data_IF_970669178793
#
_entry.id   IF_970669178793
#
_cell.length_a   1.000
_cell.length_b   1.000
_cell.length_c   1.000
_cell.angle_alpha   90.00
_cell.angle_beta   90.00
_cell.angle_gamma   90.00
#
_symmetry.space_group_name_H-M   'P 1'
#
loop_
_entity.id
_entity.type
_entity.pdbx_description
1 polymer ?
#
# COMPACT_ATOMS: atom_id res chain seq x y z
N UNK A 1 7.13 13.52 11.74
CA UNK A 1 7.70 11.99 11.38
C UNK A 1 7.65 12.10 9.83
N UNK A 2 8.79 11.80 9.43
CA UNK A 2 8.73 11.74 7.63
C UNK A 2 8.25 10.51 7.18
N UNK A 3 7.00 10.69 5.96
CA UNK A 3 7.02 9.91 5.30
C UNK A 3 7.28 9.40 3.93
N UNK A 4 8.00 8.37 3.89
CA UNK A 4 8.48 8.04 2.78
C UNK A 4 7.61 7.36 2.13
N UNK A 5 7.48 7.54 0.83
CA UNK A 5 6.44 6.80 -0.37
C UNK A 5 7.00 5.82 -1.64
N UNK A 6 6.60 4.73 -1.68
CA UNK A 6 6.91 4.01 -3.04
C UNK A 6 6.11 3.23 -3.76
N UNK A 7 5.74 3.42 -4.51
CA UNK A 7 4.97 2.39 -5.44
C UNK A 7 5.38 0.93 -5.81
N UNK A 8 4.52 -0.53 -5.34
CA UNK A 8 5.00 -1.48 -5.45
C UNK A 8 5.51 -1.47 -7.07
N UNK A 9 5.09 -0.56 -8.45
CA UNK A 9 4.98 -1.30 -9.31
C UNK A 9 6.93 -0.92 -9.92
N UNK A 10 7.27 -0.01 -8.98
CA UNK A 10 8.74 0.57 -9.14
C UNK A 10 9.72 -0.67 -8.75
N UNK A 11 9.22 -1.86 -8.34
CA UNK A 11 10.50 -2.95 -8.49
C UNK A 11 10.40 -4.19 -9.60
N UNK A 12 9.28 -3.92 -10.29
CA UNK A 12 9.09 -4.32 -11.55
C UNK A 12 10.45 -3.84 -12.51
N UNK A 13 11.06 -5.24 -12.92
CA UNK A 13 12.09 -4.49 -13.77
C UNK A 13 12.54 -5.78 -14.93
N UNK A 14 13.05 -6.06 -15.93
CA UNK A 14 13.72 -6.51 -17.03
C UNK A 14 14.95 -6.99 -16.38
N UNK A 15 15.85 -6.21 -15.35
CA UNK A 15 17.29 -6.55 -15.18
C UNK A 15 16.86 -7.20 -13.85
N UNK A 16 17.24 -8.57 -13.64
CA UNK A 16 17.23 -9.63 -12.63
C UNK A 16 18.56 -8.96 -11.60
N UNK A 17 17.94 -8.42 -10.59
CA UNK A 17 18.49 -8.72 -9.20
C UNK A 17 18.24 -6.88 -8.69
N UNK A 18 17.44 -5.81 -9.59
CA UNK A 18 17.41 -4.65 -9.62
C UNK A 18 16.04 -4.35 -8.38
N UNK A 19 15.06 -5.40 -8.30
CA UNK A 19 14.22 -5.47 -7.67
C UNK A 19 14.75 -5.89 -5.96
N UNK A 20 15.70 -6.73 -5.64
CA UNK A 20 15.85 -6.68 -4.77
C UNK A 20 16.83 -5.67 -4.09
N UNK A 21 17.77 -5.03 -4.70
CA UNK A 21 18.74 -4.10 -4.56
C UNK A 21 17.82 -2.93 -4.39
N UNK A 22 16.32 -2.56 -4.68
CA UNK A 22 15.22 -1.38 -4.43
C UNK A 22 14.92 -1.54 -3.06
N UNK A 23 15.20 -2.75 -2.68
CA UNK A 23 13.86 -3.16 -1.36
C UNK A 23 15.41 -3.23 -0.38
N UNK A 24 16.26 -3.17 -0.79
CA UNK A 24 17.16 -2.80 0.45
C UNK A 24 17.76 -1.86 0.36
N UNK A 25 17.58 -0.46 -0.27
CA UNK A 25 17.66 0.62 -0.36
C UNK A 25 16.63 1.15 -0.13
N UNK A 26 15.13 1.06 -0.11
CA UNK A 26 14.24 1.20 0.71
C UNK A 26 14.17 1.56 2.04
N UNK A 27 14.60 0.34 2.48
CA UNK A 27 14.20 -0.10 3.87
C UNK A 27 15.68 0.56 4.58
N UNK A 28 16.91 0.44 3.94
CA UNK A 28 18.40 1.19 4.40
C UNK A 28 17.92 2.64 4.73
N UNK A 29 17.03 3.26 3.69
CA UNK A 29 16.53 4.99 3.91
C UNK A 29 15.29 5.02 4.84
N UNK A 30 14.47 4.40 5.01
CA UNK A 30 13.76 4.12 6.45
C UNK A 30 14.78 3.99 7.23
N UNK A 31 15.49 3.55 7.87
CA UNK A 31 16.32 3.11 8.85
C UNK A 31 16.97 4.49 9.13
N UNK A 32 18.03 4.84 8.36
CA UNK A 32 18.47 6.18 8.33
C UNK A 32 17.79 7.89 8.27
N UNK A 33 16.37 7.76 8.32
CA UNK A 33 15.22 8.31 8.94
C UNK A 33 14.59 8.13 9.84
N UNK A 34 14.84 6.90 10.76
CA UNK A 34 13.84 6.71 11.61
C UNK A 34 13.55 7.72 12.70
N UNK A 35 12.75 8.44 13.24
CA UNK A 35 11.46 7.65 13.45
C UNK A 35 10.73 7.85 12.15
N UNK A 36 9.80 6.96 11.11
CA UNK A 36 9.61 7.58 10.06
C UNK A 36 8.55 6.14 9.84
N UNK A 37 7.28 7.09 8.63
CA UNK A 37 6.16 5.83 8.35
C UNK A 37 6.99 5.66 6.55
N UNK A 38 7.49 4.59 6.45
CA UNK A 38 7.26 3.97 4.75
C UNK A 38 5.91 3.22 4.46
N UNK A 39 5.53 3.61 3.18
CA UNK A 39 4.24 3.36 2.60
C UNK A 39 4.82 3.01 1.33
N UNK A 40 3.79 1.88 1.17
CA UNK A 40 4.08 0.88 -0.43
C UNK A 40 2.70 0.96 -0.88
N UNK A 41 2.62 1.35 -1.55
CA UNK A 41 1.09 1.17 -2.82
C UNK A 41 1.49 0.58 -3.91
N UNK A 42 0.64 -0.31 -3.88
CA UNK A 42 0.70 -1.35 -4.68
C UNK A 42 1.20 -2.83 -4.47
N UNK A 43 1.29 -3.16 -3.76
CA UNK A 43 2.00 -4.08 -3.00
C UNK A 43 1.86 -5.62 -4.06
N UNK A 44 0.55 -5.74 -4.07
CA UNK A 44 0.24 -6.74 -5.67
C UNK A 44 1.05 -6.67 -6.62
N UNK A 45 1.93 -5.58 -6.72
CA UNK A 45 2.55 -5.71 -8.30
C UNK A 45 4.12 -6.57 -7.42
N UNK A 46 4.27 -6.74 -6.43
CA UNK A 46 5.17 -7.50 -6.16
C UNK A 46 5.04 -8.83 -5.01
N UNK A 47 4.11 -8.58 -4.40
CA UNK A 47 3.55 -9.48 -3.27
C UNK A 47 2.76 -10.94 -3.66
N UNK A 48 2.67 -10.99 -5.24
CA UNK A 48 1.70 -12.22 -5.76
C UNK A 48 2.22 -13.60 -5.34
N UNK A 49 1.27 -14.37 -4.49
CA UNK A 49 1.67 -15.57 -4.45
C UNK A 49 1.70 -16.32 -5.90
N UNK A 50 2.69 -17.54 -5.66
CA UNK A 50 3.19 -18.44 -6.58
C UNK A 50 2.15 -19.01 -7.65
N UNK A 51 1.67 -18.46 -8.82
CA UNK A 51 1.00 -18.78 -9.76
C UNK A 51 1.65 -20.18 -10.68
N UNK A 52 1.20 -21.23 -10.69
CA UNK A 52 1.99 -22.49 -11.58
C UNK A 52 1.86 -22.07 -12.74
N UNK A 53 2.63 -22.89 -13.50
CA UNK A 53 2.98 -22.86 -14.92
C UNK A 53 3.63 -21.39 -15.98
N UNK A 54 4.99 -21.23 -15.44
CA UNK A 54 5.48 -20.89 -15.86
C UNK A 54 6.69 -21.38 -16.00
N UNK A 55 6.98 -22.21 -17.23
CA UNK A 55 8.09 -23.05 -17.49
C UNK A 55 9.14 -22.38 -18.02
N UNK A 56 10.55 -22.30 -16.76
CA UNK A 56 11.81 -22.03 -16.87
C UNK A 56 11.95 -20.64 -16.66
N UNK A 57 12.95 -20.41 -15.38
CA UNK A 57 13.06 -19.14 -14.21
C UNK A 57 12.30 -18.90 -13.42
N UNK A 58 13.05 -18.68 -11.85
CA UNK A 58 12.95 -17.88 -11.05
C UNK A 58 12.10 -16.78 -11.48
N UNK A 59 11.31 -15.76 -11.27
CA UNK A 59 10.23 -14.78 -11.35
C UNK A 59 11.47 -13.68 -10.67
N UNK A 60 11.84 -12.73 -11.55
CA UNK A 60 12.49 -11.55 -10.87
C UNK A 60 11.90 -11.31 -9.64
N UNK A 61 10.36 -11.19 -9.89
CA UNK A 61 9.32 -10.75 -8.91
C UNK A 61 9.03 -11.70 -7.38
N UNK A 62 9.67 -12.84 -7.94
CA UNK A 62 9.55 -13.95 -6.22
C UNK A 62 11.12 -13.70 -5.76
N UNK A 63 12.02 -13.21 -6.33
CA UNK A 63 13.53 -12.90 -5.77
C UNK A 63 12.88 -11.51 -4.94
N UNK A 64 12.43 -10.39 -5.65
CA UNK A 64 12.20 -9.12 -4.65
C UNK A 64 11.19 -9.52 -3.56
N UNK A 65 10.37 -10.01 -3.56
CA UNK A 65 9.63 -10.81 -2.30
C UNK A 65 10.08 -11.37 -1.70
N UNK A 66 10.76 -12.33 -1.83
CA UNK A 66 11.67 -12.89 -0.73
C UNK A 66 12.61 -11.92 0.07
N UNK A 67 13.40 -10.70 -0.93
CA UNK A 67 14.00 -9.63 -0.47
C UNK A 67 12.97 -8.99 0.80
N UNK A 68 12.13 -8.73 0.35
CA UNK A 68 11.14 -8.20 1.15
C UNK A 68 10.68 -8.70 2.54
N UNK A 69 10.30 -9.64 2.28
CA UNK A 69 10.19 -11.32 3.61
C UNK A 69 11.64 -10.81 4.76
N UNK A 70 12.91 -10.94 3.99
CA UNK A 70 13.75 -10.80 4.84
C UNK A 70 13.84 -9.55 5.51
N UNK A 71 14.29 -8.48 4.81
CA UNK A 71 13.43 -6.71 5.54
C UNK A 71 13.10 -6.91 6.44
N UNK A 72 11.53 -7.00 6.29
CA UNK A 72 10.51 -7.03 7.22
C UNK A 72 10.76 -7.76 9.12
N UNK A 73 11.19 -9.16 8.00
CA UNK A 73 12.20 -9.95 9.79
C UNK A 73 12.92 -9.13 10.28
N UNK A 74 13.76 -8.68 9.57
CA UNK A 74 14.66 -7.44 9.97
C UNK A 74 14.40 -6.36 10.98
N UNK A 75 13.51 -6.10 11.17
CA UNK A 75 12.91 -4.87 11.77
C UNK A 75 12.54 -5.81 13.52
N UNK A 76 13.68 -5.50 14.25
CA UNK A 76 13.27 -5.26 15.62
C UNK A 76 12.59 -3.95 15.91
N UNK A 77 12.04 -4.00 16.78
CA UNK A 77 11.00 -3.13 17.86
C UNK A 77 12.06 -1.92 18.23
N UNK A 78 13.21 -1.80 17.86
CA UNK A 78 14.24 -0.49 18.46
C UNK A 78 14.26 0.59 16.72
N UNK A 79 13.97 0.24 15.88
CA UNK A 79 14.08 1.01 14.66
C UNK A 79 13.06 2.04 14.52
N UNK A 80 12.13 2.16 15.58
CA UNK A 80 10.98 3.20 15.40
C UNK A 80 10.30 3.28 13.76
N UNK A 81 10.09 2.64 13.00
CA UNK A 81 9.65 2.55 11.30
C UNK A 81 8.43 1.50 11.65
N UNK A 82 7.06 2.78 10.79
CA UNK A 82 5.89 1.83 10.82
C UNK A 82 6.06 1.67 9.47
N UNK A 83 5.96 0.45 9.00
CA UNK A 83 5.46 0.22 7.73
C UNK A 83 3.71 -0.48 7.46
N UNK A 84 3.53 0.64 6.72
CA UNK A 84 2.78 0.40 5.24
C UNK A 84 1.85 -0.03 3.91
N UNK A 85 1.16 -0.65 4.12
CA UNK A 85 1.07 -1.16 2.34
C UNK A 85 0.15 -0.97 1.88
N UNK A 86 -0.55 -0.66 0.79
CA UNK A 86 -1.90 -0.66 0.27
C UNK A 86 -1.69 -2.28 -1.28
N UNK A 87 -2.63 -2.09 -1.15
CA UNK A 87 -3.05 -3.66 -2.48
C UNK A 87 -5.18 -3.25 -2.51
N UNK A 88 -4.94 -2.99 -3.90
CA UNK A 88 -6.72 -3.57 -4.23
C UNK A 88 -6.75 -5.43 -4.40
N UNK A 89 -5.66 -6.07 -4.17
CA UNK A 89 -6.11 -7.44 -4.59
C UNK A 89 -5.48 -8.42 -3.09
N UNK A 90 -5.84 -8.32 -2.37
CA UNK A 90 -5.82 -9.44 -0.99
C UNK A 90 -5.89 -10.90 -1.78
N UNK A 91 -6.39 -10.75 -2.51
CA UNK A 91 -6.61 -12.38 -2.93
C UNK A 91 -5.67 -13.10 -3.42
N UNK A 92 -4.60 -12.02 -4.01
CA UNK A 92 -3.64 -12.85 -4.80
C UNK A 92 -2.14 -12.93 -3.77
N UNK A 93 -2.34 -12.07 -3.10
CA UNK A 93 -1.20 -11.78 -2.01
C UNK A 93 -1.07 -13.18 -1.21
N UNK A 94 0.80 -13.11 -1.40
CA UNK A 94 1.35 -14.42 -0.48
C UNK A 94 1.20 -14.12 0.93
N UNK A 95 0.63 -15.18 1.33
CA UNK A 95 0.34 -15.41 2.86
C UNK A 95 1.00 -14.83 3.95
N UNK A 96 2.75 -14.88 3.35
CA UNK A 96 3.78 -14.92 3.96
C UNK A 96 3.79 -13.56 4.48
N UNK A 97 3.86 -12.59 3.74
CA UNK A 97 3.25 -10.78 3.65
C UNK A 97 2.84 -10.99 5.03
N UNK A 98 1.65 -12.09 5.20
CA UNK A 98 0.19 -11.72 6.48
C UNK A 98 0.34 -12.28 7.48
N UNK A 99 1.49 -12.66 7.83
CA UNK A 99 2.04 -13.39 8.96
C UNK A 99 2.43 -12.71 10.20
N UNK A 100 2.36 -12.83 11.33
CA UNK A 100 2.48 -12.27 12.54
C UNK A 100 3.76 -11.58 12.22
N UNK A 101 4.48 -10.24 12.52
CA UNK A 101 5.55 -10.26 12.63
C UNK A 101 6.16 -9.38 11.33
N UNK A 102 5.19 -9.05 10.35
CA UNK A 102 4.97 -8.56 8.99
C UNK A 102 4.05 -7.44 9.01
N UNK A 103 3.09 -7.62 7.82
CA UNK A 103 1.45 -7.04 7.69
C UNK A 103 0.78 -7.84 8.74
N UNK A 104 1.00 -7.30 10.19
CA UNK A 104 0.05 -8.36 11.10
C UNK A 104 -0.75 -7.91 11.13
N UNK A 105 -1.37 -6.12 11.08
CA UNK A 105 -2.81 -5.40 10.90
C UNK A 105 -3.28 -5.02 9.55
N UNK A 106 -4.38 -6.06 9.37
CA UNK A 106 -5.02 -5.37 8.22
C UNK A 106 -6.16 -4.63 8.37
N UNK A 107 -6.36 -3.31 7.96
CA UNK A 107 -7.45 -2.72 7.49
C UNK A 107 -8.06 -2.88 6.29
N UNK A 108 -9.20 -3.15 6.22
CA UNK A 108 -10.37 -3.14 5.05
C UNK A 108 -11.21 -1.94 4.74
N UNK A 109 -10.70 -1.33 3.97
CA UNK A 109 -11.42 0.04 3.29
C UNK A 109 -12.68 -0.27 2.45
N UNK A 110 -13.74 -0.42 2.90
CA UNK A 110 -14.62 -0.71 1.68
C UNK A 110 -15.47 0.53 1.25
N UNK A 111 -16.31 0.74 0.47
CA UNK A 111 -16.90 1.50 -0.70
C UNK A 111 -17.78 2.31 0.59
N UNK A 112 -17.60 3.95 0.12
CA UNK A 112 -18.50 4.43 1.24
C UNK A 112 -20.00 4.10 1.31
N UNK A 113 -20.45 4.05 2.61
CA UNK A 113 -21.59 4.44 2.43
C UNK A 113 -22.38 5.46 2.14
N UNK A 114 -24.02 5.68 2.40
CA UNK A 114 -24.52 6.79 1.52
C UNK A 114 -24.01 8.14 2.39
N UNK A 115 -23.83 8.10 3.91
CA UNK A 115 -23.51 8.92 5.07
C UNK A 115 -22.09 9.73 4.32
N UNK A 116 -21.05 8.66 4.33
CA UNK A 116 -19.75 8.44 3.97
C UNK A 116 -19.68 9.59 2.90
N UNK A 117 -20.12 8.56 1.58
CA UNK A 117 -20.39 9.54 0.42
C UNK A 117 -20.57 11.29 0.20
N UNK A 118 -21.91 11.72 1.05
CA UNK A 118 -22.48 12.60 2.02
C UNK A 118 -21.13 13.60 2.47
N UNK A 119 -20.65 12.57 3.62
CA UNK A 119 -19.34 13.50 4.09
C UNK A 119 -18.35 14.20 3.21
N UNK A 120 -17.69 12.83 2.30
CA UNK A 120 -16.54 13.46 1.08
C UNK A 120 -17.15 14.21 0.57
N UNK A 121 -18.67 14.46 0.17
CA UNK A 121 -18.62 15.46 -0.93
C UNK A 121 -18.88 17.01 0.12
N UNK A 122 -19.42 17.30 0.96
CA UNK A 122 -19.10 18.26 2.41
C UNK A 122 -17.95 18.44 2.45
N UNK A 123 -16.98 17.65 2.18
CA UNK A 123 -15.44 18.52 2.14
C UNK A 123 -15.30 19.19 1.17
N UNK A 124 -15.30 18.18 0.12
CA UNK A 124 -15.16 19.04 -1.92
C UNK A 124 -16.02 20.04 -1.65
N UNK A 125 -17.27 20.35 -1.26
CA UNK A 125 -18.07 21.55 -1.45
C UNK A 125 -17.57 22.82 -0.73
N UNK A 126 -16.76 22.43 0.55
CA UNK A 126 -16.17 23.68 1.25
C UNK A 126 -16.00 24.55 1.21
N UNK A 127 -14.69 24.69 0.21
CA UNK A 127 -13.80 25.80 -0.26
C UNK A 127 -15.16 26.37 -1.67
N UNK A 128 -16.35 26.03 -1.94
CA UNK A 128 -16.71 26.77 -2.88
C UNK A 128 -17.49 27.98 -2.96
N UNK A 129 -17.90 28.39 -3.18
CA UNK A 129 -18.79 30.27 -3.28
C UNK A 129 -20.11 29.94 -3.69
N UNK A 130 -21.29 29.36 -3.22
CA UNK A 130 -22.38 29.34 -3.64
C UNK A 130 -23.62 30.05 -2.63
N UNK A 131 -24.33 30.22 -3.05
CA UNK A 131 -25.42 30.56 -2.48
C UNK A 131 -26.64 29.51 -2.06
N UNK A 132 -26.33 27.63 -2.56
CA UNK A 132 -26.89 26.77 -2.69
C UNK A 132 -26.21 26.03 -0.91
N UNK A 133 -27.30 25.99 -0.36
CA UNK A 133 -26.92 24.61 0.48
C UNK A 133 -26.51 23.49 0.44
N UNK A 134 -24.93 23.58 0.66
CA UNK A 134 -24.26 22.58 0.39
C UNK A 134 -24.21 21.10 1.25
N UNK A 135 -24.84 21.54 2.66
CA UNK A 135 -25.12 20.05 3.33
C UNK A 135 -26.54 19.52 1.96
N UNK A 136 -27.08 20.18 1.48
CA UNK A 136 -28.23 19.33 0.96
C UNK A 136 -27.87 19.30 -0.09
N UNK A 137 -26.95 20.09 -0.82
CA UNK A 137 -26.26 19.12 -2.15
C UNK A 137 -25.64 18.33 -1.95
N UNK A 138 -24.44 18.50 -0.94
CA UNK A 138 -23.82 17.15 -1.06
C UNK A 138 -24.50 15.42 -0.80
N UNK A 139 -26.04 15.67 0.36
CA UNK A 139 -26.85 14.36 0.07
C UNK A 139 -27.36 14.27 -1.24
N UNK A 140 -27.79 14.88 -2.07
CA UNK A 140 -28.39 15.04 -3.06
C UNK A 140 -27.24 14.15 -4.28
N UNK A 141 -25.73 14.58 -4.28
CA UNK A 141 -24.85 13.92 -5.31
C UNK A 141 -24.43 12.57 -4.39
N UNK A 142 -24.57 12.31 -3.30
CA UNK A 142 -24.47 11.25 -2.61
C UNK A 142 -25.36 10.04 -2.86
N UNK A 143 -26.45 10.83 -3.36
CA UNK A 143 -27.63 9.44 -3.87
C UNK A 143 -27.47 9.53 -5.38
N UNK A 144 -27.06 10.02 -5.91
CA UNK A 144 -26.45 9.91 -6.94
C UNK A 144 -25.38 9.08 -7.69
N UNK A 145 -24.72 9.18 -6.75
CA UNK A 145 -23.28 8.64 -7.28
C UNK A 145 -23.65 6.85 -6.69
N UNK A 146 -23.29 6.11 -7.79
CA UNK A 146 -23.12 4.59 -7.31
C UNK A 146 -22.59 3.98 -6.41
#
# INVERSE_FOLDING_TARGET
VPFITVSGSEFLEMFVGVGPSRVRDMFSMARKHAPCILFIDEIDAVGRKRGGRSFGGHSEQENTLNQLLVEMDGFNTTTNVVVLAATNRVDILDKALLRPGRFDRQIFVPAPDIKGRASIFKVHLSPLKTTLNKENLARKMAALTP
#
